data_IF_982722279039
#
_entry.id   IF_982722279039
#
_cell.length_a   1.000
_cell.length_b   1.000
_cell.length_c   1.000
_cell.angle_alpha   90.00
_cell.angle_beta   90.00
_cell.angle_gamma   90.00
#
_symmetry.space_group_name_H-M   'P 1'
#
loop_
_entity.id
_entity.type
_entity.pdbx_description
1 polymer ?
#
# COMPACT_ATOMS: atom_id res chain seq x y z
N UNK A 1 4.97 52.76 29.40
CA UNK A 1 5.83 52.23 28.60
C UNK A 1 7.15 50.36 29.43
N UNK A 2 5.57 49.52 29.31
CA UNK A 2 5.76 47.84 29.69
C UNK A 2 5.37 46.75 28.89
N UNK A 3 5.76 46.80 27.76
CA UNK A 3 5.21 45.63 26.76
C UNK A 3 5.27 44.63 27.01
N UNK A 4 4.52 43.83 27.76
CA UNK A 4 4.03 42.48 28.04
C UNK A 4 3.72 41.27 26.47
N UNK A 5 4.60 41.49 26.05
CA UNK A 5 4.39 40.19 24.86
C UNK A 5 4.21 38.63 25.62
N UNK A 6 3.09 38.39 25.67
CA UNK A 6 2.04 37.16 26.09
C UNK A 6 2.50 36.34 24.89
N UNK A 7 3.23 35.60 24.72
CA UNK A 7 3.92 34.19 23.78
C UNK A 7 2.30 33.08 24.06
N UNK A 8 1.60 33.32 23.58
CA UNK A 8 0.76 32.38 23.50
C UNK A 8 0.99 30.92 23.55
N UNK A 9 0.21 29.51 23.60
CA UNK A 9 0.96 28.06 23.38
C UNK A 9 0.09 27.76 22.15
N UNK A 10 0.21 28.84 21.46
CA UNK A 10 -0.34 27.37 19.75
C UNK A 10 0.67 26.90 19.06
N UNK A 11 1.65 26.99 19.28
CA UNK A 11 2.45 25.78 18.49
C UNK A 11 2.51 24.53 18.85
N UNK A 12 2.30 23.95 20.26
CA UNK A 12 2.07 22.89 21.22
C UNK A 12 0.73 22.06 20.74
N UNK A 13 -0.04 22.73 20.45
CA UNK A 13 -1.34 22.32 19.56
C UNK A 13 -1.28 21.35 18.75
N UNK A 14 -0.66 21.94 17.67
CA UNK A 14 -0.99 21.25 16.51
C UNK A 14 -0.29 19.99 16.83
N UNK A 15 0.97 20.40 17.43
CA UNK A 15 2.42 18.99 17.27
C UNK A 15 1.59 18.16 17.84
N UNK A 16 0.62 18.17 19.08
CA UNK A 16 0.22 17.44 19.89
C UNK A 16 -0.81 16.53 19.50
N UNK A 17 -2.27 17.09 18.24
CA UNK A 17 -3.19 16.95 17.54
C UNK A 17 -2.31 15.61 16.90
N UNK A 18 -1.14 16.14 15.87
CA UNK A 18 -0.23 15.12 15.01
C UNK A 18 -0.05 13.69 15.37
N UNK A 19 0.40 13.55 17.16
CA UNK A 19 0.60 12.16 17.53
C UNK A 19 -0.23 11.44 17.91
N UNK A 20 -1.47 11.55 17.82
CA UNK A 20 -2.92 10.82 18.41
C UNK A 20 -3.74 10.45 16.45
N UNK A 21 -2.78 9.23 16.06
CA UNK A 21 -3.64 8.84 14.82
C UNK A 21 -3.89 7.90 14.96
N UNK A 22 -5.38 7.78 15.18
CA UNK A 22 -6.37 6.60 14.88
C UNK A 22 -5.79 5.36 14.62
N UNK A 23 -5.71 4.19 14.88
CA UNK A 23 -5.27 3.20 14.23
C UNK A 23 -6.77 2.51 14.03
N UNK A 24 -7.19 2.51 12.27
CA UNK A 24 -7.63 1.54 11.87
C UNK A 24 -6.97 0.80 10.79
N UNK A 25 -7.16 -0.24 11.04
CA UNK A 25 -6.96 -1.53 10.56
C UNK A 25 -6.70 -1.33 8.98
N UNK A 26 -6.19 -0.43 7.99
CA UNK A 26 -5.89 -0.25 6.82
C UNK A 26 -5.24 -0.90 6.59
N UNK A 27 -5.09 -2.29 5.12
CA UNK A 27 -4.07 -2.46 4.24
C UNK A 27 -3.01 -1.73 4.09
N UNK A 28 -2.30 -1.47 4.39
CA UNK A 28 -1.26 -0.23 4.54
C UNK A 28 -1.14 0.02 3.22
N UNK A 29 -1.47 1.11 2.59
CA UNK A 29 -1.17 1.57 1.65
C UNK A 29 0.42 1.78 1.58
N UNK A 30 0.46 0.57 0.08
CA UNK A 30 2.34 0.68 -0.06
C UNK A 30 2.58 2.40 -0.46
N UNK A 31 2.69 2.91 0.63
CA UNK A 31 3.09 4.60 0.22
C UNK A 31 3.77 4.47 -1.28
N UNK A 32 3.00 5.80 -1.87
CA UNK A 32 3.73 5.82 -2.70
C UNK A 32 4.80 6.94 -1.97
N UNK A 33 6.08 6.49 -1.61
CA UNK A 33 7.26 7.32 -0.94
C UNK A 33 7.45 8.10 -2.18
N UNK A 34 7.20 9.49 -1.43
CA UNK A 34 8.14 10.60 -2.13
C UNK A 34 9.48 10.00 -2.85
N UNK A 35 10.32 9.09 -2.25
CA UNK A 35 11.34 8.61 -2.55
C UNK A 35 11.58 7.96 -3.75
N UNK A 36 10.25 7.40 -4.74
CA UNK A 36 10.21 6.91 -5.78
C UNK A 36 10.82 7.43 -7.04
N UNK A 37 10.59 9.13 -6.91
CA UNK A 37 11.02 10.40 -7.90
C UNK A 37 12.87 10.26 -7.72
N UNK A 38 13.03 10.06 -6.31
CA UNK A 38 14.29 9.98 -6.12
C UNK A 38 15.43 9.15 -6.09
N UNK A 39 14.69 7.71 -6.49
CA UNK A 39 14.98 6.79 -6.72
C UNK A 39 15.09 6.41 -8.33
N UNK A 40 14.77 7.14 -9.12
CA UNK A 40 14.49 7.22 -10.83
C UNK A 40 16.44 8.14 -10.65
N UNK A 41 16.99 8.66 -9.98
CA UNK A 41 17.90 9.49 -10.14
C UNK A 41 19.56 8.40 -9.84
N UNK A 42 18.69 7.74 -8.59
CA UNK A 42 20.27 7.26 -7.84
C UNK A 42 20.56 5.78 -8.51
N UNK A 43 19.05 5.22 -9.50
CA UNK A 43 19.57 3.63 -10.19
C UNK A 43 20.41 4.04 -11.53
N UNK A 44 20.06 5.54 -11.82
CA UNK A 44 20.03 6.13 -13.49
C UNK A 44 21.59 6.36 -13.23
N UNK A 45 22.70 6.60 -11.98
CA UNK A 45 23.89 6.67 -11.88
C UNK A 45 24.98 5.42 -11.99
N UNK A 46 24.04 4.51 -11.65
CA UNK A 46 24.82 3.31 -11.20
C UNK A 46 25.07 2.78 -12.70
N UNK A 47 24.38 2.69 -13.46
CA UNK A 47 24.05 2.13 -15.15
C UNK A 47 24.98 2.66 -16.11
N UNK A 48 25.59 4.25 -15.61
CA UNK A 48 26.48 4.86 -16.49
C UNK A 48 28.06 4.43 -16.97
N UNK A 49 28.40 3.53 -16.15
CA UNK A 49 29.57 2.82 -16.14
C UNK A 49 29.67 1.66 -16.82
N UNK A 50 28.87 1.37 -16.96
CA UNK A 50 29.43 -0.41 -18.00
C UNK A 50 29.06 0.02 -19.43
N UNK A 51 30.57 0.53 -19.70
CA UNK A 51 31.10 0.22 -21.28
C UNK A 51 30.44 -0.91 -22.45
N UNK A 52 29.59 -0.55 -23.17
CA UNK A 52 28.96 -1.62 -24.37
C UNK A 52 30.85 -1.60 -25.50
N UNK A 53 30.38 -3.12 -24.81
CA UNK A 53 31.31 -3.53 -26.20
C UNK A 53 30.73 -4.04 -27.32
N UNK A 54 31.46 -3.27 -28.88
CA UNK A 54 30.60 -3.45 -29.61
C UNK A 54 30.34 -4.77 -30.40
N UNK A 55 29.70 -5.33 -30.60
CA UNK A 55 28.62 -6.79 -31.11
C UNK A 55 29.44 -6.50 -32.50
N UNK A 56 30.75 -7.56 -33.23
CA UNK A 56 30.65 -7.76 -34.45
C UNK A 56 29.95 -8.24 -35.13
N UNK A 57 29.33 -7.92 -36.63
CA UNK A 57 28.36 -8.76 -36.88
C UNK A 57 29.43 -9.72 -38.07
N UNK A 58 28.79 -10.63 -38.24
CA UNK A 58 29.28 -12.28 -38.92
C UNK A 58 28.50 -11.95 -39.93
N UNK A 59 28.89 -12.01 -41.57
CA UNK A 59 27.88 -11.92 -42.84
C UNK A 59 26.89 -13.23 -42.64
N UNK A 60 25.84 -13.86 -43.11
CA UNK A 60 25.29 -14.52 -43.63
C UNK A 60 25.63 -15.18 -45.20
N UNK A 61 26.27 -15.93 -45.44
CA UNK A 61 26.63 -16.97 -46.64
C UNK A 61 25.44 -17.75 -47.40
N UNK A 62 24.49 -17.65 -48.32
CA UNK A 62 23.47 -18.36 -48.68
C UNK A 62 23.67 -19.18 -50.01
N UNK A 63 23.83 -20.14 -49.82
CA UNK A 63 23.93 -21.21 -51.14
C UNK A 63 22.63 -22.54 -50.67
N UNK A 64 21.89 -23.26 -52.39
CA UNK A 64 21.47 -23.89 -52.22
C UNK A 64 20.83 -25.07 -52.31
N UNK A 65 19.24 -24.94 -52.39
CA UNK A 65 18.32 -26.37 -52.17
C UNK A 65 18.60 -27.44 -53.36
N UNK A 66 18.60 -28.94 -52.67
CA UNK A 66 18.16 -29.92 -53.93
C UNK A 66 17.37 -30.52 -52.92
N UNK A 67 16.56 -31.62 -53.73
CA UNK A 67 15.40 -32.25 -53.50
C UNK A 67 15.63 -33.84 -53.00
N UNK A 68 14.33 -34.63 -52.79
CA UNK A 68 14.02 -36.26 -52.49
C UNK A 68 15.05 -36.74 -51.56
N UNK A 69 13.55 -37.13 -50.63
CA UNK A 69 13.20 -38.64 -50.38
C UNK A 69 12.49 -38.74 -49.10
N UNK A 70 11.20 -39.40 -49.04
CA UNK A 70 10.83 -39.92 -48.15
C UNK A 70 11.70 -41.35 -47.74
N UNK A 71 11.25 -41.59 -46.41
CA UNK A 71 10.73 -42.95 -46.02
C UNK A 71 10.24 -43.26 -44.67
N UNK A 72 9.16 -43.95 -44.31
CA UNK A 72 9.09 -44.73 -43.78
C UNK A 72 8.49 -44.16 -41.85
N UNK A 73 7.49 -44.10 -41.68
CA UNK A 73 7.14 -44.48 -40.22
C UNK A 73 8.14 -45.21 -39.06
N UNK A 74 8.27 -44.70 -38.44
CA UNK A 74 9.03 -45.39 -37.29
C UNK A 74 8.21 -44.79 -36.21
N UNK A 75 8.00 -45.59 -35.28
CA UNK A 75 6.98 -45.10 -34.26
C UNK A 75 8.32 -44.96 -33.02
N UNK A 76 8.35 -43.42 -33.46
CA UNK A 76 9.15 -42.52 -32.36
C UNK A 76 8.58 -42.30 -31.00
N UNK A 77 8.59 -43.47 -30.50
CA UNK A 77 8.32 -43.68 -28.69
C UNK A 77 9.16 -41.72 -27.84
N UNK A 78 8.18 -40.92 -27.79
CA UNK A 78 8.73 -39.61 -27.13
C UNK A 78 9.11 -39.96 -25.73
N UNK A 79 10.64 -40.65 -25.63
CA UNK A 79 11.10 -40.16 -24.47
C UNK A 79 10.88 -38.80 -23.62
N UNK A 80 10.44 -38.10 -23.26
CA UNK A 80 10.01 -36.93 -23.15
C UNK A 80 11.62 -36.45 -21.63
N UNK A 81 12.47 -35.21 -22.37
CA UNK A 81 13.25 -34.91 -21.92
C UNK A 81 13.11 -35.37 -20.35
N UNK A 82 14.21 -36.24 -20.56
CA UNK A 82 15.04 -36.30 -18.61
C UNK A 82 15.59 -35.67 -18.10
N UNK A 83 14.52 -34.65 -16.68
CA UNK A 83 15.49 -33.76 -16.43
C UNK A 83 16.41 -35.01 -15.94
N UNK A 84 17.59 -34.51 -16.55
CA UNK A 84 19.32 -35.32 -15.22
C UNK A 84 18.89 -34.52 -14.44
N UNK A 85 18.76 -35.65 -13.86
CA UNK A 85 18.77 -35.26 -11.85
C UNK A 85 20.42 -35.86 -12.04
N UNK A 86 21.02 -34.37 -12.52
CA UNK A 86 22.55 -34.42 -11.83
C UNK A 86 22.58 -34.90 -10.89
N UNK A 87 22.99 -35.89 -10.15
CA UNK A 87 23.21 -36.31 -8.58
C UNK A 87 24.02 -35.35 -8.26
N UNK A 88 23.48 -34.15 -7.58
CA UNK A 88 23.97 -33.60 -6.42
C UNK A 88 24.56 -34.37 -5.71
N UNK A 89 25.46 -34.06 -4.88
CA UNK A 89 26.44 -34.99 -4.35
C UNK A 89 25.64 -34.97 -2.82
N UNK A 90 24.95 -36.06 -2.35
CA UNK A 90 24.26 -36.00 -0.82
C UNK A 90 25.07 -35.77 -0.07
N UNK A 91 26.42 -35.42 0.23
CA UNK A 91 27.25 -34.75 1.13
C UNK A 91 27.13 -33.46 0.71
N UNK A 92 26.91 -32.44 -0.43
CA UNK A 92 26.46 -31.04 -0.23
C UNK A 92 26.12 -30.66 0.31
N UNK A 93 26.07 -29.21 1.93
CA UNK A 93 25.19 -28.79 2.30
C UNK A 93 24.39 -27.89 1.77
N UNK A 94 22.72 -28.30 2.32
CA UNK A 94 21.80 -27.56 1.38
C UNK A 94 22.27 -25.79 1.41
N UNK A 95 22.43 -25.58 0.42
CA UNK A 95 23.01 -24.15 0.14
C UNK A 95 21.53 -23.32 0.82
N UNK A 96 21.90 -22.13 2.08
CA UNK A 96 20.85 -21.48 2.44
C UNK A 96 20.55 -20.46 1.37
N UNK A 97 19.18 -19.99 1.33
CA UNK A 97 18.63 -19.03 0.37
C UNK A 97 18.67 -17.67 0.98
N UNK A 98 18.94 -17.41 2.39
CA UNK A 98 18.89 -16.49 3.42
C UNK A 98 20.33 -16.69 4.33
N UNK A 99 20.42 -15.58 4.79
CA UNK A 99 21.19 -15.52 5.76
C UNK A 99 20.80 -14.58 6.90
N UNK A 100 21.37 -15.40 8.95
CA UNK A 100 20.85 -14.36 9.09
C UNK A 100 20.68 -13.04 9.58
N UNK A 101 21.67 -12.64 8.97
CA UNK A 101 22.37 -11.03 8.95
C UNK A 101 21.49 -10.36 7.83
N UNK A 102 20.24 -11.18 7.29
CA UNK A 102 19.14 -10.61 6.30
C UNK A 102 18.42 -10.04 7.05
N UNK A 103 18.17 -10.63 8.32
CA UNK A 103 16.76 -10.43 9.27
C UNK A 103 17.51 -8.88 9.55
N UNK A 104 15.99 -7.79 9.70
CA UNK A 104 16.55 -7.04 10.83
C UNK A 104 16.80 -6.89 12.24
N UNK A 105 17.63 -5.91 12.59
CA UNK A 105 18.01 -6.02 13.84
C UNK A 105 16.68 -5.35 14.74
N UNK A 106 16.31 -5.96 16.45
CA UNK A 106 15.56 -5.23 17.12
C UNK A 106 14.79 -4.28 16.75
N UNK A 107 15.80 -2.90 17.16
CA UNK A 107 15.11 -1.34 16.67
C UNK A 107 14.11 -1.35 15.31
N UNK A 108 14.59 -1.49 14.34
CA UNK A 108 13.92 -2.11 13.09
C UNK A 108 12.94 -2.72 13.15
N UNK A 109 12.60 -3.58 13.76
CA UNK A 109 10.74 -4.61 13.92
C UNK A 109 9.99 -3.29 14.72
N UNK A 110 11.02 -2.84 15.95
CA UNK A 110 9.97 -2.07 16.30
C UNK A 110 9.15 -0.72 15.86
N UNK A 111 9.95 0.06 14.99
CA UNK A 111 9.39 1.25 13.86
C UNK A 111 8.58 0.74 13.38
N UNK A 112 9.20 -0.62 12.52
CA UNK A 112 8.04 -0.81 11.53
C UNK A 112 6.91 -1.02 12.03
N UNK A 113 6.73 -2.24 13.62
CA UNK A 113 5.41 -2.61 13.64
C UNK A 113 4.69 -1.22 14.42
N UNK A 114 5.28 0.15 15.28
CA UNK A 114 4.70 1.06 15.64
C UNK A 114 3.71 1.57 14.56
N UNK A 115 3.99 1.54 13.24
CA UNK A 115 3.78 2.11 12.00
C UNK A 115 2.31 1.09 11.20
N UNK A 116 2.33 -0.22 11.59
CA UNK A 116 1.80 -0.70 10.96
C UNK A 116 -0.06 -1.17 12.04
N UNK A 117 0.59 -0.54 13.56
CA UNK A 117 -0.66 -0.52 14.51
C UNK A 117 -0.90 -1.77 14.66
N UNK A 118 -0.41 -3.40 14.64
CA UNK A 118 -0.39 -4.55 15.43
C UNK A 118 -0.15 -4.80 16.63
N UNK A 119 -1.12 -5.07 17.14
CA UNK A 119 -1.48 -4.93 18.59
C UNK A 119 -1.00 -6.62 19.27
N UNK A 120 -1.18 -7.53 18.05
CA UNK A 120 -0.74 -8.85 18.31
C UNK A 120 0.49 -9.15 18.03
N UNK A 121 1.88 -8.97 17.53
CA UNK A 121 2.48 -9.04 17.70
C UNK A 121 3.83 -8.06 18.25
N UNK A 122 4.81 -8.42 18.63
CA UNK A 122 5.75 -7.98 19.34
C UNK A 122 7.46 -7.79 18.25
N UNK A 123 8.03 -6.63 18.80
CA UNK A 123 8.89 -6.67 17.62
C UNK A 123 10.18 -7.72 18.27
N UNK A 124 10.21 -8.38 19.22
CA UNK A 124 10.93 -9.62 19.35
C UNK A 124 10.36 -10.85 18.70
N UNK A 125 9.34 -11.16 18.97
CA UNK A 125 8.56 -12.45 18.50
C UNK A 125 8.74 -12.25 16.78
N UNK A 126 8.73 -11.13 16.18
CA UNK A 126 8.89 -10.72 14.85
C UNK A 126 10.41 -11.45 14.57
N UNK A 127 11.18 -10.62 15.11
CA UNK A 127 12.98 -11.12 15.14
C UNK A 127 13.03 -12.64 15.07
N UNK A 128 12.80 -13.17 16.24
CA UNK A 128 12.75 -14.33 16.50
C UNK A 128 12.44 -15.89 15.28
N UNK A 129 10.81 -14.98 15.01
CA UNK A 129 10.40 -15.49 14.01
C UNK A 129 10.77 -15.56 12.31
N UNK A 130 11.21 -14.30 12.38
CA UNK A 130 12.09 -14.52 10.45
C UNK A 130 13.71 -14.83 11.14
N UNK A 131 14.51 -15.38 11.85
CA UNK A 131 15.51 -16.35 12.75
C UNK A 131 14.77 -17.46 12.16
N UNK A 132 14.18 -17.73 12.87
CA UNK A 132 13.59 -19.57 12.70
C UNK A 132 13.76 -19.62 10.94
N UNK A 133 12.39 -19.08 10.51
CA UNK A 133 12.42 -18.66 9.19
C UNK A 133 13.57 -19.03 8.58
N UNK A 134 14.43 -18.16 8.24
CA UNK A 134 15.64 -18.01 7.80
C UNK A 134 16.77 -19.99 8.04
N UNK A 135 16.63 -20.17 9.02
CA UNK A 135 17.26 -21.30 9.54
C UNK A 135 16.69 -22.65 9.06
N UNK A 136 15.55 -22.42 8.43
CA UNK A 136 14.69 -23.81 7.95
C UNK A 136 14.48 -23.16 6.34
N UNK A 137 14.71 -22.23 5.90
CA UNK A 137 14.19 -21.39 4.37
C UNK A 137 15.83 -22.42 3.49
N UNK A 138 15.90 -23.59 3.30
CA UNK A 138 16.92 -23.63 2.23
C UNK A 138 16.32 -23.68 0.54
N UNK A 139 17.38 -24.17 0.18
CA UNK A 139 17.13 -23.69 -1.47
C UNK A 139 16.12 -25.13 -2.42
N UNK A 140 16.24 -26.14 -1.34
CA UNK A 140 15.31 -27.43 -1.48
C UNK A 140 13.33 -27.20 -1.35
N UNK A 141 12.89 -26.41 -2.03
CA UNK A 141 11.32 -26.00 -2.14
C UNK A 141 10.52 -26.80 -1.57
N UNK A 142 10.96 -28.07 -1.73
CA UNK A 142 9.77 -29.84 -1.41
C UNK A 142 10.19 -30.40 -0.07
N UNK A 143 11.16 -29.42 0.61
CA UNK A 143 11.18 -30.52 2.09
C UNK A 143 11.03 -29.37 3.01
N UNK A 144 11.21 -28.24 3.16
CA UNK A 144 10.80 -27.33 4.42
C UNK A 144 9.38 -27.13 4.42
N UNK A 145 8.67 -26.52 3.42
CA UNK A 145 7.38 -26.54 3.40
C UNK A 145 6.39 -27.08 5.18
N UNK A 146 6.70 -28.46 4.96
CA UNK A 146 6.23 -29.19 5.70
C UNK A 146 6.81 -28.92 7.13
N UNK A 147 8.07 -28.80 7.13
CA UNK A 147 8.71 -28.18 8.27
C UNK A 147 8.28 -26.93 9.06
N UNK A 148 7.93 -25.69 8.22
CA UNK A 148 7.50 -24.63 8.61
C UNK A 148 6.82 -24.61 9.91
N UNK A 149 5.26 -25.44 9.26
CA UNK A 149 4.34 -25.21 10.45
C UNK A 149 4.35 -26.29 11.29
N UNK A 150 4.86 -27.77 11.54
CA UNK A 150 5.25 -28.30 12.29
C UNK A 150 6.91 -28.31 12.80
N UNK A 151 7.54 -27.62 12.67
CA UNK A 151 9.41 -27.54 13.44
C UNK A 151 9.27 -26.10 13.44
N UNK A 152 9.08 -25.20 12.69
CA UNK A 152 9.15 -24.02 13.20
C UNK A 152 8.05 -23.03 14.17
N UNK A 153 7.04 -24.06 14.23
CA UNK A 153 5.56 -23.00 14.45
C UNK A 153 5.50 -21.65 13.48
N UNK A 154 5.65 -21.37 12.25
CA UNK A 154 5.80 -20.51 11.68
C UNK A 154 4.38 -21.02 10.96
N UNK A 155 3.05 -19.98 11.37
CA UNK A 155 2.07 -19.94 10.63
C UNK A 155 2.18 -19.25 9.80
N UNK A 156 1.07 -19.74 8.50
CA UNK A 156 0.89 -18.28 7.31
C UNK A 156 0.37 -16.96 7.36
N UNK A 157 0.13 -16.83 8.31
CA UNK A 157 -0.77 -15.97 9.18
C UNK A 157 0.72 -15.02 9.77
N UNK A 158 1.60 -15.54 10.65
CA UNK A 158 2.59 -14.80 10.90
C UNK A 158 3.84 -14.91 9.81
N UNK A 159 4.04 -15.80 9.09
CA UNK A 159 4.62 -14.74 7.46
C UNK A 159 4.35 -14.19 6.63
N UNK A 160 3.02 -13.98 6.61
CA UNK A 160 2.33 -12.57 5.54
C UNK A 160 2.74 -11.22 6.55
N UNK A 161 2.17 -11.54 7.56
CA UNK A 161 2.89 -10.08 8.30
C UNK A 161 4.22 -9.84 8.77
N UNK A 162 5.43 -11.03 8.95
CA UNK A 162 6.39 -10.38 8.23
C UNK A 162 6.85 -10.33 6.89
N UNK A 163 6.11 -10.71 6.23
CA UNK A 163 6.77 -10.70 4.85
C UNK A 163 6.04 -9.10 4.30
N UNK A 164 5.07 -8.67 5.11
CA UNK A 164 4.68 -6.95 4.73
C UNK A 164 5.71 -6.24 5.59
N UNK A 165 5.98 -6.32 6.68
CA UNK A 165 6.97 -5.79 7.64
C UNK A 165 8.27 -5.71 7.10
N UNK A 166 8.60 -6.48 6.22
CA UNK A 166 10.41 -6.46 5.41
C UNK A 166 10.40 -5.90 4.46
N UNK A 167 9.00 -5.51 3.57
CA UNK A 167 8.80 -5.39 2.36
C UNK A 167 9.12 -3.54 2.23
N UNK A 168 8.21 -3.23 3.75
CA UNK A 168 8.33 -1.45 3.97
C UNK A 168 10.04 -0.96 4.47
N UNK A 169 10.82 -1.54 4.21
CA UNK A 169 12.57 -1.65 5.16
C UNK A 169 12.86 -1.19 3.32
N UNK A 170 12.56 -1.12 2.33
CA UNK A 170 12.57 -1.59 1.45
C UNK A 170 14.80 -1.40 0.92
N UNK A 171 14.87 -2.23 1.22
CA UNK A 171 16.82 -3.01 1.03
C UNK A 171 16.38 -4.01 0.10
N UNK A 172 17.46 -4.42 -0.62
CA UNK A 172 17.26 -5.67 -1.59
C UNK A 172 17.49 -7.04 -0.64
N UNK A 173 18.33 -6.72 0.62
CA UNK A 173 18.11 -8.27 1.09
C UNK A 173 16.65 -8.52 1.85
N UNK A 174 16.10 -7.53 2.39
CA UNK A 174 14.96 -7.54 2.92
C UNK A 174 13.53 -8.29 2.27
N UNK A 175 13.32 -7.27 0.54
CA UNK A 175 12.42 -7.20 -0.19
C UNK A 175 12.67 -8.65 -0.69
N UNK A 176 13.54 -9.53 -0.82
CA UNK A 176 13.99 -10.97 -0.92
C UNK A 176 13.16 -11.79 0.12
N UNK A 177 13.64 -11.63 1.09
CA UNK A 177 13.28 -12.03 2.48
C UNK A 177 11.44 -11.91 2.58
N UNK A 178 11.14 -10.78 2.56
CA UNK A 178 9.40 -10.94 2.94
C UNK A 178 8.65 -11.27 1.70
N UNK A 179 9.42 -11.37 0.37
CA UNK A 179 8.56 -11.53 -0.63
C UNK A 179 8.75 -13.09 -1.06
N UNK A 180 9.73 -13.67 -0.27
CA UNK A 180 9.84 -14.94 -0.13
C UNK A 180 9.08 -15.71 1.11
N UNK A 181 8.53 -14.98 2.37
CA UNK A 181 7.82 -15.28 3.35
C UNK A 181 6.20 -14.98 2.70
N UNK A 182 5.93 -14.32 2.06
CA UNK A 182 4.83 -13.86 1.43
C UNK A 182 4.35 -15.09 0.44
N UNK A 183 5.62 -15.49 -0.51
CA UNK A 183 5.13 -16.73 -1.26
C UNK A 183 4.96 -18.30 -0.84
N UNK A 184 5.62 -18.25 0.16
CA UNK A 184 5.73 -19.65 1.41
C UNK A 184 4.29 -19.65 2.17
N UNK A 185 3.81 -18.43 2.51
CA UNK A 185 2.22 -17.96 3.35
C UNK A 185 1.20 -18.16 1.75
N UNK A 186 1.50 -17.50 0.57
CA UNK A 186 0.76 -17.92 -0.60
C UNK A 186 0.23 -19.16 -0.56
N UNK A 187 1.86 -20.16 -0.96
CA UNK A 187 1.85 -21.26 -1.16
C UNK A 187 0.99 -22.72 0.05
N UNK A 188 0.96 -22.02 1.44
CA UNK A 188 0.18 -22.63 2.02
C UNK A 188 -1.13 -22.27 2.16
N UNK A 189 -1.90 -21.57 1.17
CA UNK A 189 -3.67 -21.19 0.87
C UNK A 189 -3.72 -19.65 1.30
N UNK A 190 -3.04 -19.27 2.16
CA UNK A 190 -3.17 -17.85 2.64
C UNK A 190 -3.40 -16.78 1.72
N UNK A 191 -4.57 -16.90 1.26
CA UNK A 191 -5.38 -15.62 0.78
C UNK A 191 -4.71 -14.82 0.68
N UNK A 192 -4.71 -13.82 1.73
CA UNK A 192 -3.96 -12.00 1.81
C UNK A 192 -2.59 -12.06 1.31
N UNK A 193 -1.35 -13.26 1.76
CA UNK A 193 -0.32 -13.04 0.89
C UNK A 193 -0.52 -13.31 -0.99
N UNK A 194 -1.27 -14.04 -1.37
CA UNK A 194 -1.31 -14.43 -3.02
C UNK A 194 -1.77 -12.79 -3.39
N UNK A 195 -3.20 -12.42 -2.73
CA UNK A 195 -3.30 -10.72 -3.30
C UNK A 195 -2.09 -9.55 -2.94
N UNK A 196 -1.56 -9.44 -1.79
CA UNK A 196 -0.49 -9.47 -1.64
C UNK A 196 0.54 -9.07 -2.46
N UNK A 197 1.25 -10.57 -3.09
CA UNK A 197 2.46 -11.04 -3.72
C UNK A 197 1.60 -10.07 -5.18
N UNK A 198 0.78 -10.29 -5.50
CA UNK A 198 0.15 -9.67 -7.29
C UNK A 198 -0.20 -8.51 -7.14
N UNK A 199 -0.97 -7.66 -5.99
CA UNK A 199 -0.50 -5.81 -5.82
C UNK A 199 1.05 -5.48 -6.05
N UNK A 200 2.03 -6.11 -5.37
CA UNK A 200 3.13 -5.47 -4.92
C UNK A 200 4.22 -5.56 -6.40
N UNK A 201 3.58 -7.39 -7.23
CA UNK A 201 4.28 -6.65 -8.91
C UNK A 201 3.77 -5.95 -9.93
N UNK A 202 2.21 -5.48 -9.56
CA UNK A 202 1.16 -5.00 -10.67
C UNK A 202 1.77 -3.48 -9.91
N UNK A 203 2.46 -3.01 -8.57
CA UNK A 203 2.44 -1.61 -8.75
C UNK A 203 3.68 -1.31 -8.90
N UNK A 204 5.03 -2.06 -9.51
CA UNK A 204 5.69 -1.92 -9.74
C UNK A 204 5.66 -1.06 -11.24
N UNK A 205 6.48 0.11 -11.55
CA UNK A 205 6.84 0.30 -12.42
C UNK A 205 6.51 0.03 -13.90
N UNK A 206 5.65 -0.37 -14.89
CA UNK A 206 5.28 -1.23 -16.10
C UNK A 206 6.86 -1.40 -16.91
N UNK A 207 7.80 -0.92 -17.02
CA UNK A 207 9.01 -1.43 -17.25
C UNK A 207 9.58 -2.48 -16.65
N UNK A 208 9.34 -2.12 -15.53
CA UNK A 208 10.09 -2.98 -14.45
C UNK A 208 9.24 -4.42 -14.68
N UNK A 209 8.30 -4.28 -14.20
CA UNK A 209 7.33 -5.20 -14.03
C UNK A 209 7.90 -5.98 -15.51
N UNK A 210 7.47 -5.72 -16.96
CA UNK A 210 7.65 -6.35 -17.77
C UNK A 210 8.77 -6.99 -17.50
N UNK A 211 10.05 -6.68 -17.64
CA UNK A 211 11.42 -6.70 -17.58
C UNK A 211 11.60 -7.84 -16.60
N UNK A 212 10.65 -7.84 -15.22
CA UNK A 212 11.06 -8.83 -14.09
C UNK A 212 10.34 -9.79 -14.02
N UNK A 213 9.00 -8.87 -13.34
CA UNK A 213 7.81 -8.92 -12.81
C UNK A 213 7.19 -10.36 -13.22
N UNK A 214 6.94 -10.26 -14.77
CA UNK A 214 6.37 -10.95 -16.01
C UNK A 214 7.00 -12.58 -16.10
N UNK A 215 8.45 -12.78 -15.90
CA UNK A 215 9.22 -14.03 -15.87
C UNK A 215 9.22 -14.62 -14.43
N UNK A 216 9.01 -13.61 -13.71
CA UNK A 216 9.31 -14.41 -12.35
C UNK A 216 7.95 -15.19 -11.61
N UNK A 217 8.92 -16.54 -11.61
CA UNK A 217 8.17 -18.11 -11.37
C UNK A 217 7.27 -17.58 -10.27
N UNK A 218 7.42 -16.88 -9.02
CA UNK A 218 6.91 -15.84 -8.15
C UNK A 218 5.61 -15.68 -8.18
N UNK A 219 5.76 -14.41 -8.75
CA UNK A 219 4.65 -13.73 -9.90
C UNK A 219 3.72 -14.95 -10.36
N UNK A 220 4.31 -15.80 -11.27
CA UNK A 220 3.22 -16.67 -12.61
C UNK A 220 2.74 -17.74 -11.38
N UNK A 221 2.92 -18.35 -10.07
CA UNK A 221 2.31 -18.76 -9.26
C UNK A 221 1.69 -18.40 -8.48
N UNK A 222 1.90 -16.78 -7.88
CA UNK A 222 0.74 -16.13 -7.32
C UNK A 222 -0.72 -15.72 -8.17
N UNK A 223 -0.04 -15.12 -9.31
CA UNK A 223 -1.26 -14.87 -10.46
C UNK A 223 -1.88 -15.99 -10.72
N UNK A 224 -1.71 -17.72 -10.77
CA UNK A 224 -2.27 -18.37 -11.24
C UNK A 224 -3.66 -18.69 -10.53
N UNK A 225 -3.05 -18.55 -9.18
CA UNK A 225 -4.36 -18.43 -7.71
C UNK A 225 -4.91 -17.42 -7.66
N UNK A 226 -4.46 -16.48 -8.12
CA UNK A 226 -5.18 -15.21 -8.05
C UNK A 226 -6.51 -15.07 -9.25
N UNK A 227 -5.96 -15.78 -10.31
CA UNK A 227 -7.16 -16.14 -11.68
C UNK A 227 -8.36 -17.12 -11.13
N UNK A 228 -7.47 -18.38 -10.23
CA UNK A 228 -8.38 -19.58 -9.59
C UNK A 228 -9.77 -18.31 -9.00
N UNK A 229 -9.28 -17.87 -7.98
CA UNK A 229 -10.05 -16.88 -7.04
C UNK A 229 -11.02 -15.95 -7.71
N UNK A 230 -10.29 -15.31 -8.55
CA UNK A 230 -11.42 -14.11 -9.95
C UNK A 230 -12.47 -15.73 -10.81
N UNK A 231 -11.94 -16.64 -10.92
CA UNK A 231 -12.80 -17.31 -11.49
C UNK A 231 -14.14 -17.92 -10.74
N UNK A 232 -13.70 -18.02 -9.11
CA UNK A 232 -14.57 -18.54 -8.25
C UNK A 232 -15.65 -17.37 -8.04
N UNK A 233 -15.23 -16.35 -8.06
CA UNK A 233 -15.98 -15.24 -8.12
C UNK A 233 -16.65 -14.30 -6.79
N UNK A 234 -16.19 -15.56 -5.78
CA UNK A 234 -17.02 -15.10 -4.31
C UNK A 234 -16.01 -14.15 -3.09
N UNK A 235 -14.80 -14.15 -3.72
CA UNK A 235 -13.81 -13.32 -2.70
C UNK A 235 -14.02 -11.47 -3.30
N UNK A 236 -13.83 -11.33 -2.37
CA UNK A 236 -14.63 -9.76 -2.48
C UNK A 236 -13.07 -8.87 -2.64
N UNK A 237 -11.73 -9.88 -1.78
CA UNK A 237 -10.36 -8.72 -1.54
C UNK A 237 -10.18 -9.02 -3.13
N UNK A 238 -9.97 -10.41 -3.90
CA UNK A 238 -9.93 -10.74 -5.10
C UNK A 238 -10.19 -9.93 -6.05
N UNK A 239 -11.70 -9.85 -6.04
CA UNK A 239 -12.61 -8.73 -7.30
C UNK A 239 -12.00 -7.43 -6.89
N UNK A 240 -11.73 -6.84 -5.49
CA UNK A 240 -11.45 -5.26 -5.54
C UNK A 240 -10.08 -5.16 -6.23
N UNK A 241 -8.86 -6.12 -6.37
CA UNK A 241 -7.62 -6.24 -6.71
C UNK A 241 -7.66 -6.01 -8.45
N UNK A 242 -8.64 -6.82 -9.24
CA UNK A 242 -8.93 -6.86 -10.20
C UNK A 242 -9.39 -5.66 -10.64
N UNK A 243 -10.85 -5.29 -10.27
CA UNK A 243 -10.85 -3.86 -10.54
C UNK A 243 -10.19 -3.04 -10.57
N UNK A 244 -8.65 -2.48 -9.23
CA UNK A 244 -7.32 -2.01 -9.00
C UNK A 244 -7.05 -2.18 -10.17
N UNK A 245 -6.73 -3.59 -10.68
CA UNK A 245 -5.73 -3.66 -12.17
C UNK A 245 -6.47 -3.31 -13.28
N UNK A 246 -8.00 -3.23 -13.60
CA UNK A 246 -8.44 -2.92 -14.76
C UNK A 246 -8.45 -1.43 -15.08
N UNK A 247 -8.48 -0.99 -13.61
CA UNK A 247 -8.47 0.96 -13.47
C UNK A 247 -7.23 1.66 -14.42
N UNK A 248 -6.04 0.64 -14.22
CA UNK A 248 -4.86 1.18 -14.57
C UNK A 248 -4.25 0.88 -15.96
N UNK A 249 -5.11 -0.34 -16.33
CA UNK A 249 -4.25 -1.33 -17.43
C UNK A 249 -5.75 -1.06 -18.54
N UNK A 250 -7.03 -1.74 -18.40
CA UNK A 250 -7.97 -1.47 -19.42
C UNK A 250 -8.49 -0.36 -20.28
N UNK A 251 -7.85 0.93 -19.77
CA UNK A 251 -8.32 1.76 -20.58
C UNK A 251 -9.68 2.26 -20.75
N UNK A 252 -10.67 0.90 -19.94
CA UNK A 252 -12.23 1.30 -20.03
C UNK A 252 -12.65 1.44 -18.38
N UNK A 253 -12.54 2.20 -18.37
CA UNK A 253 -13.44 2.78 -16.66
C UNK A 253 -14.67 1.94 -16.08
N UNK A 254 -15.02 1.47 -17.37
CA UNK A 254 -16.59 1.13 -16.88
C UNK A 254 -16.76 -0.59 -16.18
N UNK A 255 -15.81 -0.97 -17.26
CA UNK A 255 -14.93 -2.46 -16.87
C UNK A 255 -14.32 -2.47 -15.43
N UNK A 256 -13.52 -1.60 -14.92
CA UNK A 256 -12.93 -1.51 -13.88
C UNK A 256 -14.20 -1.27 -12.51
N UNK A 257 -15.07 -0.18 -12.58
CA UNK A 257 -16.41 -0.10 -12.06
C UNK A 257 -17.31 -1.48 -11.48
N UNK A 258 -17.19 -1.90 -13.11
CA UNK A 258 -18.68 -3.21 -12.89
C UNK A 258 -17.80 -4.58 -11.69
N UNK A 259 -16.39 -4.25 -12.06
CA UNK A 259 -15.20 -5.48 -11.20
C UNK A 259 -15.50 -4.74 -9.40
N UNK A 260 -15.28 -3.77 -9.64
CA UNK A 260 -15.59 -3.24 -8.21
C UNK A 260 -17.38 -3.40 -7.16
N UNK A 261 -17.80 -3.14 -8.04
CA UNK A 261 -19.72 -3.84 -7.98
C UNK A 261 -19.81 -5.00 -7.71
N UNK A 262 -18.68 -6.06 -8.53
CA UNK A 262 -18.84 -7.46 -8.44
C UNK A 262 -18.39 -7.68 -6.97
N UNK A 263 -17.41 -6.97 -6.32
CA UNK A 263 -16.68 -7.20 -5.10
C UNK A 263 -17.63 -7.13 -3.80
N UNK A 264 -18.89 -5.76 -4.19
CA UNK A 264 -19.31 -5.26 -3.53
C UNK A 264 -20.09 -6.60 -2.95
N UNK A 265 -21.24 -7.03 -4.74
CA UNK A 265 -22.55 -8.15 -4.31
C UNK A 265 -21.67 -9.86 -3.99
N UNK A 266 -20.11 -9.98 -4.08
CA UNK A 266 -19.79 -11.01 -3.92
C UNK A 266 -20.01 -10.58 -2.02
N UNK A 267 -19.80 -9.67 -1.54
CA UNK A 267 -19.56 -9.56 0.16
C UNK A 267 -21.09 -9.71 0.38
N UNK A 268 -22.12 -9.48 -0.66
CA UNK A 268 -23.12 -9.46 0.09
C UNK A 268 -23.90 -11.14 0.08
N UNK A 269 -23.49 -11.21 -1.23
CA UNK A 269 -23.76 -12.92 -1.62
C UNK A 269 -23.64 -13.82 -0.08
N UNK A 270 -22.19 -13.50 0.36
CA UNK A 270 -21.72 -14.61 1.30
C UNK A 270 -22.35 -13.94 2.63
N UNK A 271 -22.92 -12.94 3.00
CA UNK A 271 -23.40 -12.21 3.97
C UNK A 271 -24.57 -12.02 4.55
N UNK A 272 -25.64 -12.70 3.49
CA UNK A 272 -26.90 -12.00 3.37
C UNK A 272 -28.44 -12.04 4.98
N UNK A 273 -28.00 -12.12 6.02
CA UNK A 273 -27.58 -11.62 7.25
C UNK A 273 -27.49 -10.07 7.75
N UNK A 274 -26.66 -9.64 6.61
CA UNK A 274 -26.12 -8.06 6.98
C UNK A 274 -26.99 -6.91 6.87
N UNK A 275 -27.85 -7.53 5.27
CA UNK A 275 -28.88 -6.31 5.07
C UNK A 275 -30.11 -6.24 5.79
N UNK A 276 -29.99 -7.33 6.77
CA UNK A 276 -31.39 -6.57 7.56
C UNK A 276 -31.62 -5.30 8.58
N UNK A 277 -30.28 -4.88 9.06
CA UNK A 277 -29.75 -3.35 9.72
C UNK A 277 -29.94 -2.42 8.60
N UNK A 278 -30.57 -2.10 7.95
CA UNK A 278 -30.51 -0.88 6.75
C UNK A 278 -31.34 0.11 7.11
N UNK A 279 -31.80 0.49 8.58
CA UNK A 279 -32.59 2.05 9.18
C UNK A 279 -32.08 1.93 10.70
N UNK A 280 -30.47 1.75 11.11
CA UNK A 280 -30.47 2.95 12.32
C UNK A 280 -30.42 4.32 11.14
N UNK A 281 -31.29 4.60 11.19
CA UNK A 281 -31.93 6.25 10.89
C UNK A 281 -30.03 7.14 10.67
N UNK A 282 -29.73 7.76 9.19
CA UNK A 282 -28.72 8.56 9.79
C UNK A 282 -29.18 9.47 10.59
N UNK A 283 -28.70 9.34 11.70
CA UNK A 283 -29.08 10.61 12.94
C UNK A 283 -28.01 11.59 12.01
N UNK A 284 -28.78 12.29 11.29
CA UNK A 284 -28.28 13.28 10.51
C UNK A 284 -26.79 14.28 10.93
N UNK A 285 -26.17 14.54 10.24
CA UNK A 285 -24.99 15.86 10.40
C UNK A 285 -26.01 16.85 11.22
N UNK A 286 -25.75 16.61 12.97
CA UNK A 286 -26.80 17.96 13.55
C UNK A 286 -26.02 19.20 13.07
N UNK A 287 -26.76 20.27 12.61
CA UNK A 287 -26.30 21.27 12.25
C UNK A 287 -25.55 21.92 13.32
N UNK A 288 -24.47 22.40 13.60
CA UNK A 288 -23.60 23.17 14.50
C UNK A 288 -24.54 23.63 15.66
N UNK A 289 -24.79 23.72 16.83
CA UNK A 289 -25.27 24.37 17.99
C UNK A 289 -24.44 25.35 17.98
N UNK A 290 -25.08 26.65 18.22
CA UNK A 290 -24.17 27.97 18.05
C UNK A 290 -23.29 28.03 18.93
N UNK A 291 -23.65 27.16 20.16
CA UNK A 291 -22.47 26.81 20.81
C UNK A 291 -20.58 25.70 20.76
N UNK A 292 -21.06 25.32 19.10
CA UNK A 292 -20.00 23.73 19.00
C UNK A 292 -19.15 24.38 18.50
N UNK A 293 -18.85 25.63 18.19
CA UNK A 293 -17.62 25.93 17.48
C UNK A 293 -17.67 25.85 16.06
N UNK A 294 -15.98 25.96 15.82
CA UNK A 294 -16.05 26.09 13.93
C UNK A 294 -16.23 24.79 13.30
N UNK A 295 -16.72 23.76 13.93
CA UNK A 295 -16.07 21.99 13.30
C UNK A 295 -17.01 21.81 13.67
N UNK A 296 -17.85 20.86 12.73
CA UNK A 296 -19.32 19.73 12.61
C UNK A 296 -18.27 18.80 13.33
N UNK A 297 -19.52 17.73 14.57
CA UNK A 297 -19.15 16.57 14.97
C UNK A 297 -19.67 15.32 14.20
N UNK A 298 -18.74 14.56 13.58
CA UNK A 298 -18.61 13.53 13.08
C UNK A 298 -19.03 12.20 13.68
N UNK A 299 -19.76 11.77 12.95
CA UNK A 299 -20.22 10.28 13.78
C UNK A 299 -18.98 9.25 14.08
N UNK A 300 -18.97 8.19 15.01
CA UNK A 300 -18.21 7.32 15.31
C UNK A 300 -17.69 6.19 14.32
N UNK A 301 -16.54 6.04 13.32
CA UNK A 301 -16.12 5.01 12.21
C UNK A 301 -16.49 3.86 12.82
N UNK A 302 -16.68 3.30 11.92
CA UNK A 302 -17.07 1.42 12.01
C UNK A 302 -16.16 1.28 11.17
N UNK A 303 -15.80 -0.28 11.62
CA UNK A 303 -14.95 -1.42 10.51
C UNK A 303 -14.76 -1.75 9.20
N UNK A 304 -13.86 -1.82 8.70
CA UNK A 304 -14.45 -2.62 7.24
C UNK A 304 -15.16 -3.78 7.43
N UNK A 305 -15.73 -3.90 6.20
CA UNK A 305 -17.44 -4.72 6.11
C UNK A 305 -16.17 -6.60 5.68
N UNK A 306 -15.05 -6.02 4.73
CA UNK A 306 -13.90 -7.14 4.44
C UNK A 306 -12.75 -5.92 4.12
N UNK A 307 -11.51 -7.07 4.29
CA UNK A 307 -10.31 -6.05 4.10
C UNK A 307 -10.07 -4.86 3.46
N UNK A 308 -10.22 -4.83 2.09
CA UNK A 308 -10.31 -3.94 1.01
C UNK A 308 -11.67 -3.25 0.55
N UNK A 309 -12.43 -3.36 1.69
CA UNK A 309 -13.55 -2.52 1.19
C UNK A 309 -13.74 -1.17 0.95
N UNK A 310 -12.87 -0.23 2.09
CA UNK A 310 -11.89 1.14 1.79
C UNK A 310 -11.37 1.51 0.09
N UNK A 311 -10.90 0.20 -0.38
CA UNK A 311 -9.81 0.19 -1.50
C UNK A 311 -11.21 0.13 -2.76
N UNK A 312 -12.30 -0.47 -2.62
CA UNK A 312 -13.18 -0.50 -3.56
C UNK A 312 -14.01 0.72 -3.67
N UNK A 313 -14.39 1.43 -2.49
CA UNK A 313 -15.44 2.12 -2.57
C UNK A 313 -14.51 3.72 -3.27
N UNK A 314 -12.94 3.83 -2.78
CA UNK A 314 -11.81 4.92 -3.65
C UNK A 314 -12.31 4.61 -4.89
N UNK A 315 -11.50 3.35 -5.38
CA UNK A 315 -11.73 3.05 -7.15
C UNK A 315 -12.93 3.04 -7.46
N UNK A 316 -14.11 3.02 -6.49
CA UNK A 316 -15.09 2.96 -7.73
C UNK A 316 -15.50 4.58 -8.09
N UNK A 317 -15.51 5.46 -6.78
CA UNK A 317 -15.67 6.80 -6.23
C UNK A 317 -14.60 7.68 -7.40
N UNK A 318 -13.35 7.20 -7.87
CA UNK A 318 -12.14 8.21 -8.37
C UNK A 318 -12.81 7.46 -10.08
N UNK A 319 -14.16 6.08 -10.52
CA UNK A 319 -14.05 6.10 -12.00
C UNK A 319 -15.00 6.97 -12.17
N UNK A 320 -15.90 7.42 -11.18
CA UNK A 320 -17.18 7.26 -11.20
C UNK A 320 -17.26 9.06 -11.39
N UNK A 321 -16.11 9.88 -10.67
CA UNK A 321 -15.09 11.06 -11.34
C UNK A 321 -15.06 11.62 -12.58
N UNK A 322 -14.23 9.81 -13.08
CA UNK A 322 -13.74 10.09 -14.37
C UNK A 322 -14.92 10.15 -15.28
N UNK A 323 -15.93 9.43 -15.24
CA UNK A 323 -17.14 9.28 -16.01
C UNK A 323 -18.32 10.48 -16.28
N UNK A 324 -17.80 11.31 -15.32
CA UNK A 324 -18.99 12.90 -14.76
C UNK A 324 -20.07 12.32 -14.19
N UNK A 325 -19.73 11.09 -13.43
CA UNK A 325 -20.99 11.04 -12.38
C UNK A 325 -20.53 11.70 -11.07
N UNK A 326 -20.52 12.50 -10.31
CA UNK A 326 -20.21 13.09 -9.73
C UNK A 326 -21.03 13.16 -8.31
N UNK A 327 -21.78 13.24 -8.43
CA UNK A 327 -22.95 12.70 -7.07
C UNK A 327 -22.44 11.59 -6.65
N UNK A 328 -22.45 10.24 -7.25
CA UNK A 328 -22.27 8.99 -7.02
C UNK A 328 -21.17 9.05 -6.58
N UNK A 329 -20.28 9.21 -6.56
CA UNK A 329 -18.54 9.46 -6.57
C UNK A 329 -18.47 10.30 -4.99
N UNK A 330 -19.52 11.34 -4.94
CA UNK A 330 -19.68 12.09 -3.45
C UNK A 330 -20.19 10.96 -2.71
N UNK A 331 -21.49 10.21 -3.10
CA UNK A 331 -21.91 9.22 -1.81
C UNK A 331 -21.04 8.08 -1.84
N UNK A 332 -19.79 7.77 -2.28
CA UNK A 332 -19.18 6.70 -1.99
C UNK A 332 -18.05 6.91 -1.08
N UNK A 333 -17.35 8.37 -1.59
CA UNK A 333 -16.81 9.38 -0.64
C UNK A 333 -17.53 9.21 0.78
N UNK A 334 -18.49 10.05 0.90
CA UNK A 334 -18.90 10.15 2.47
C UNK A 334 -19.27 8.48 3.06
N UNK A 335 -19.11 7.51 2.37
CA UNK A 335 -19.07 6.29 3.26
C UNK A 335 -17.75 6.29 3.97
N UNK A 336 -16.78 5.81 2.83
CA UNK A 336 -15.20 6.09 2.39
C UNK A 336 -14.52 6.74 3.94
N UNK A 337 -15.00 8.32 3.86
CA UNK A 337 -14.56 9.36 4.73
C UNK A 337 -15.50 9.57 6.49
N UNK A 338 -17.00 9.31 6.27
CA UNK A 338 -17.58 9.20 7.37
C UNK A 338 -17.55 8.18 8.15
N UNK A 339 -18.05 6.90 7.65
CA UNK A 339 -18.29 5.70 7.83
C UNK A 339 -16.57 5.05 8.29
N UNK A 340 -15.76 5.06 7.66
CA UNK A 340 -14.17 4.40 7.48
C UNK A 340 -13.30 5.30 7.87
N UNK A 341 -13.24 6.48 8.11
CA UNK A 341 -12.19 7.70 8.54
C UNK A 341 -11.20 7.76 7.60
N UNK A 342 -11.61 7.19 6.48
CA UNK A 342 -10.79 7.12 5.58
C UNK A 342 -9.78 9.01 5.17
N UNK A 343 -8.46 9.01 5.40
CA UNK A 343 -8.06 10.48 5.23
C UNK A 343 -8.19 10.78 3.93
N UNK A 344 -8.31 9.87 2.65
CA UNK A 344 -8.34 10.16 1.47
C UNK A 344 -9.53 10.93 0.81
N UNK A 345 -10.49 9.86 1.00
CA UNK A 345 -12.16 10.43 0.99
C UNK A 345 -12.70 11.64 1.74
N UNK A 346 -12.08 12.33 2.75
CA UNK A 346 -12.35 13.74 3.29
C UNK A 346 -11.63 14.09 2.65
N UNK A 347 -10.29 14.51 2.14
CA UNK A 347 -9.62 15.47 1.21
C UNK A 347 -10.49 15.73 -0.06
N UNK A 348 -11.22 14.35 -0.80
CA UNK A 348 -11.76 14.23 -2.34
C UNK A 348 -13.57 15.19 -1.74
N UNK A 349 -13.64 14.42 -0.54
CA UNK A 349 -14.86 15.39 -0.49
C UNK A 349 -15.07 17.01 -0.41
N UNK A 350 -14.40 17.77 0.59
CA UNK A 350 -13.36 18.68 0.62
C UNK A 350 -13.26 19.71 -0.36
N UNK A 351 -13.11 18.97 -1.68
CA UNK A 351 -12.24 19.29 -2.77
C UNK A 351 -14.07 18.96 -3.43
N UNK A 352 -14.98 18.56 -3.53
CA UNK A 352 -16.04 18.11 -4.18
C UNK A 352 -17.36 18.95 -3.81
N UNK A 353 -17.39 19.51 -2.85
CA UNK A 353 -18.16 20.66 -1.69
C UNK A 353 -18.49 21.58 -2.82
N UNK A 354 -19.55 21.77 -2.97
CA UNK A 354 -20.22 23.29 -3.28
C UNK A 354 -20.63 24.36 -2.50
N UNK A 355 -20.44 25.59 -2.56
CA UNK A 355 -20.50 26.40 -1.68
C UNK A 355 -19.30 27.17 -1.46
N UNK A 356 -19.56 28.12 0.20
CA UNK A 356 -18.42 28.66 0.75
C UNK A 356 -17.32 27.40 0.92
N UNK A 357 -15.82 28.37 0.45
CA UNK A 357 -14.35 27.86 0.86
C UNK A 357 -14.68 27.58 2.76
N UNK A 358 -14.76 28.64 3.19
CA UNK A 358 -14.96 28.49 4.89
C UNK A 358 -16.26 28.10 5.54
N UNK A 359 -16.72 26.98 4.70
CA UNK A 359 -17.83 26.38 5.76
C UNK A 359 -17.65 25.06 6.52
N UNK A 360 -17.80 25.37 7.49
CA UNK A 360 -17.22 24.28 8.86
C UNK A 360 -16.99 23.17 8.25
N UNK A 361 -17.89 22.19 7.69
CA UNK A 361 -18.04 20.99 6.89
C UNK A 361 -16.55 20.73 6.65
N UNK A 362 -16.23 21.54 5.41
CA UNK A 362 -15.21 21.71 4.52
C UNK A 362 -13.59 21.72 5.11
N UNK A 363 -14.11 22.76 6.42
CA UNK A 363 -13.28 22.99 7.13
C UNK A 363 -12.75 21.47 8.21
N UNK A 364 -13.75 20.63 8.52
CA UNK A 364 -13.52 19.88 9.53
C UNK A 364 -12.93 18.24 8.61
N UNK A 365 -13.39 18.41 7.37
CA UNK A 365 -12.82 17.26 5.95
C UNK A 365 -11.29 17.60 6.32
N UNK A 366 -10.92 18.73 5.74
CA UNK A 366 -9.68 19.16 5.63
C UNK A 366 -8.59 18.78 6.24
N UNK A 367 -9.60 19.17 8.11
CA UNK A 367 -8.34 19.09 9.15
C UNK A 367 -8.23 17.17 9.32
N UNK A 368 -9.31 16.43 9.28
CA UNK A 368 -9.71 14.82 9.42
C UNK A 368 -8.25 14.84 8.30
N UNK A 369 -8.96 15.35 7.27
CA UNK A 369 -7.42 14.69 6.04
C UNK A 369 -5.72 14.95 6.25
N UNK A 370 -5.63 16.45 6.70
CA UNK A 370 -4.28 16.90 7.32
C UNK A 370 -3.77 16.40 8.62
N UNK A 371 -4.57 15.79 9.92
CA UNK A 371 -4.05 15.27 11.22
C UNK A 371 -3.61 13.79 10.39
N UNK A 372 -4.18 13.70 9.82
CA UNK A 372 -3.51 11.88 9.00
C UNK A 372 -3.09 12.12 8.21
N UNK A 373 -1.70 13.16 8.33
CA UNK A 373 -0.62 13.55 7.53
C UNK A 373 -0.84 13.94 6.17
N UNK A 374 -1.89 13.37 5.50
CA UNK A 374 -2.30 14.56 3.81
C UNK A 374 -1.36 15.66 3.92
N UNK A 375 -0.52 15.75 2.97
CA UNK A 375 0.32 16.93 2.62
C UNK A 375 -0.63 18.13 1.69
N UNK A 376 -1.27 17.42 0.78
CA UNK A 376 -2.10 18.06 0.11
C UNK A 376 -3.62 18.95 0.58
N UNK A 377 -3.82 17.95 1.84
CA UNK A 377 -4.82 18.52 2.78
C UNK A 377 -3.98 19.65 3.51
N UNK A 378 -3.16 19.73 4.61
CA UNK A 378 -1.93 20.44 4.65
C UNK A 378 -2.00 22.02 4.39
N UNK A 379 -1.70 21.83 2.85
CA UNK A 379 -1.78 22.78 1.65
C UNK A 379 -2.97 23.25 1.64
N UNK A 380 -4.15 22.45 1.78
CA UNK A 380 -5.54 23.16 1.57
C UNK A 380 -6.11 23.81 3.04
N UNK A 381 -5.54 23.28 4.00
CA UNK A 381 -5.39 23.95 5.77
C UNK A 381 -5.17 25.13 5.44
N UNK A 382 -4.25 25.16 4.76
CA UNK A 382 -3.17 26.39 5.04
C UNK A 382 -3.46 27.57 4.16
N UNK A 383 -4.20 27.24 2.53
CA UNK A 383 -5.19 28.17 2.23
C UNK A 383 -5.84 28.71 2.91
N UNK A 384 -6.91 27.81 3.19
CA UNK A 384 -8.00 28.07 3.92
C UNK A 384 -8.01 28.87 5.23
N UNK A 385 -7.12 28.76 6.02
CA UNK A 385 -6.47 29.81 7.36
C UNK A 385 -6.10 30.92 6.71
N UNK A 386 -5.07 30.96 5.33
CA UNK A 386 -4.72 32.51 4.99
C UNK A 386 -6.38 33.04 4.60
N UNK A 387 -6.98 32.69 3.83
CA UNK A 387 -8.09 32.98 3.41
C UNK A 387 -9.24 33.86 4.27
N UNK A 388 -9.55 33.05 5.76
CA UNK A 388 -10.11 33.53 7.06
C UNK A 388 -9.03 34.77 7.52
N UNK A 389 -8.08 34.93 7.78
CA UNK A 389 -6.71 35.84 7.98
C UNK A 389 -7.05 36.97 7.14
N UNK A 390 -7.46 37.17 5.44
CA UNK A 390 -8.10 38.57 4.99
C UNK A 390 -9.13 38.95 5.39
N UNK A 391 -10.09 38.17 6.22
CA UNK A 391 -11.64 38.48 6.54
C UNK A 391 -11.63 39.94 7.41
N UNK A 392 -12.16 41.03 6.86
CA UNK A 392 -11.79 42.50 7.26
C UNK A 392 -12.81 41.66 8.93
N UNK A 393 -13.70 41.45 8.90
CA UNK A 393 -14.83 41.53 10.18
C UNK A 393 -14.17 40.60 11.55
N UNK A 394 -13.52 39.99 11.10
CA UNK A 394 -12.28 39.06 12.40
C UNK A 394 -11.39 40.42 13.19
N UNK A 395 -11.37 40.20 14.52
CA UNK A 395 -10.48 40.91 15.18
C UNK A 395 -9.18 41.00 14.55
N UNK A 396 -8.19 41.79 14.74
CA UNK A 396 -6.89 42.31 14.44
C UNK A 396 -6.40 40.71 15.34
N UNK A 397 -6.30 40.50 16.04
CA UNK A 397 -5.73 39.43 16.86
C UNK A 397 -5.98 37.71 16.25
N UNK A 398 -7.27 37.67 16.07
CA UNK A 398 -7.71 36.43 15.24
C UNK A 398 -6.85 36.64 13.97
N UNK A 399 -7.09 37.36 13.36
CA UNK A 399 -6.38 37.65 11.70
C UNK A 399 -4.61 36.95 12.34
N UNK A 400 -4.03 37.52 13.15
CA UNK A 400 -2.71 37.10 13.33
C UNK A 400 -2.51 35.44 13.55
N UNK A 401 -3.72 35.06 14.21
CA UNK A 401 -3.55 33.72 14.67
C UNK A 401 -3.78 32.85 13.68
N UNK A 402 -4.72 33.06 12.41
CA UNK A 402 -5.13 32.18 11.19
C UNK A 402 -4.05 32.56 10.21
N UNK A 403 -3.67 33.78 10.39
CA UNK A 403 -2.01 33.82 9.46
C UNK A 403 -0.88 32.60 10.00
N UNK A 404 -0.78 33.11 11.28
CA UNK A 404 0.38 31.93 11.87
C UNK A 404 0.16 30.49 11.38
N UNK A 405 -1.44 30.27 11.89
CA UNK A 405 -1.91 28.69 11.29
C UNK A 405 -1.63 28.46 9.66
N UNK A 406 -1.85 29.21 8.90
CA UNK A 406 -1.80 29.12 7.62
C UNK A 406 -0.28 28.85 7.44
N UNK A 407 0.90 29.97 7.96
CA UNK A 407 2.02 29.61 7.82
C UNK A 407 2.61 28.06 8.08
N UNK A 408 2.09 27.57 9.27
CA UNK A 408 2.00 26.14 10.00
C UNK A 408 1.73 25.11 9.14
N UNK A 409 0.63 25.11 8.24
CA UNK A 409 -0.01 24.37 7.95
C UNK A 409 0.67 24.29 6.43
N UNK A 410 1.23 24.87 6.11
CA UNK A 410 2.11 25.64 4.51
C UNK A 410 3.82 24.46 4.92
N UNK A 411 3.86 24.90 5.67
CA UNK A 411 5.32 24.26 6.50
C UNK A 411 5.18 22.76 6.76
N UNK A 412 4.05 22.13 7.29
CA UNK A 412 4.08 20.99 7.84
C UNK A 412 3.76 20.43 6.15
N UNK A 413 2.70 20.40 5.30
CA UNK A 413 2.87 20.30 3.92
C UNK A 413 4.19 20.28 3.33
N UNK A 414 5.05 20.44 2.96
CA UNK A 414 6.68 20.50 2.66
C UNK A 414 7.10 19.06 3.20
N UNK A 415 6.60 18.52 4.25
CA UNK A 415 7.24 17.11 4.69
C UNK A 415 8.80 17.53 5.40
N UNK A 416 9.22 18.76 4.98
CA UNK A 416 10.35 19.03 5.33
C UNK A 416 11.30 18.53 6.84
N UNK A 417 10.27 19.34 7.97
CA UNK A 417 10.03 18.75 8.90
C UNK A 417 10.00 17.07 9.75
N UNK A 418 9.55 16.64 8.99
CA UNK A 418 9.52 15.32 9.09
C UNK A 418 10.36 14.70 8.37
N UNK A 419 11.03 14.83 7.40
CA UNK A 419 12.44 14.27 6.97
C UNK A 419 13.74 14.81 8.15
N UNK A 420 13.30 16.41 8.90
CA UNK A 420 14.49 16.48 9.99
C UNK A 420 14.66 15.65 10.71
N UNK A 421 13.47 15.56 10.95
CA UNK A 421 13.12 15.10 12.72
C UNK A 421 13.57 13.16 12.30
N UNK A 422 13.63 12.85 11.21
CA UNK A 422 14.18 11.44 10.29
C UNK A 422 15.30 11.70 10.47
N UNK A 423 16.10 12.80 10.08
CA UNK A 423 17.53 12.50 10.30
C UNK A 423 18.41 12.63 11.34
N UNK A 424 17.55 13.10 12.31
CA UNK A 424 17.98 13.55 13.20
C UNK A 424 18.47 12.51 14.25
N UNK A 425 17.11 11.00 13.90
CA UNK A 425 17.47 10.27 14.54
C UNK A 425 17.98 9.01 14.60
N UNK A 426 18.32 9.20 12.98
CA UNK A 426 19.39 8.29 12.56
C UNK A 426 20.86 8.73 12.62
N UNK A 427 21.52 10.09 13.22
CA UNK A 427 22.22 10.64 13.60
C UNK A 427 22.82 10.10 14.80
N UNK A 428 21.37 10.30 15.90
CA UNK A 428 22.23 10.03 17.51
C UNK A 428 22.32 8.56 17.31
N UNK A 429 21.92 7.48 16.54
CA UNK A 429 22.09 6.09 16.59
C UNK A 429 23.56 5.75 15.99
N UNK A 430 24.11 6.47 15.33
CA UNK A 430 25.61 6.44 15.04
C UNK A 430 26.76 6.82 15.63
N UNK A 431 26.48 7.39 16.79
CA UNK A 431 27.40 7.74 17.29
C UNK A 431 27.69 7.06 19.11
N UNK A 432 26.47 6.04 18.86
CA UNK A 432 27.03 5.06 20.19
C UNK A 432 27.41 3.50 19.26
#
# INVERSE_FOLDING_TARGET
MSSLTSSGPAPRLIRQACRTTTTICQVPPIARSSSFAARELQWRRNYATKRIKPVFNKPQSSAPSAPVSSPSSTSRSSRGPRLSARGEDPREPAKQLFNARDVPNLPEWTVSLEGLGNKHLTAMECMEAALRYVAVATQYESEWRGKLATEANLTPHLLHWLGILLLTGNTAPRWRLGTHMLRSASELGYTPSTLTLVRTFRSMPTAMFEQKGRSSKMYRAADARFQEMIKDGKDPDALTLLGTIEAKESGNPEQALNTFKLANKAWEDANPNSMSSKQTETEGIRAPDASSGPYITLPPPREPRWEWEVTSLLGQADILLKLGREQEAVDLYRVAALELDNPHAFLQLAKLMRGSLASPERRTYLLKAAISGSPEACRAMGRLEGLVAKDETISQKERAQHELLSKEWIRLSSGAELEAIRSEDVSDMEQE
#
